data_IF_496680111196
#
_entry.id   IF_496680111196
#
_cell.length_a   1.000
_cell.length_b   1.000
_cell.length_c   1.000
_cell.angle_alpha   90.00
_cell.angle_beta   90.00
_cell.angle_gamma   90.00
#
_symmetry.space_group_name_H-M   'P 1'
#
loop_
_entity.id
_entity.type
_entity.pdbx_description
1 polymer ?
#
# COMPACT_ATOMS: atom_id res chain seq x y z
N UNK A 1 19.14 -4.92 19.99
CA UNK A 1 19.33 -3.61 19.43
C UNK A 1 20.79 -2.78 20.22
N UNK A 2 21.66 -2.59 19.08
CA UNK A 2 22.71 -1.90 19.19
C UNK A 2 22.86 -1.18 19.99
N UNK A 3 22.39 -0.89 21.11
CA UNK A 3 22.23 -0.04 22.14
C UNK A 3 22.98 1.59 21.51
N UNK A 4 22.26 1.79 20.51
CA UNK A 4 22.23 3.28 20.00
C UNK A 4 20.71 3.80 20.05
N UNK A 5 20.74 5.09 20.76
CA UNK A 5 19.63 6.16 21.00
C UNK A 5 18.98 6.70 19.58
N UNK A 6 19.88 6.77 18.22
CA UNK A 6 19.74 7.93 17.21
C UNK A 6 18.72 6.72 15.86
N UNK A 7 17.99 7.17 15.61
CA UNK A 7 17.43 6.61 14.90
C UNK A 7 18.27 6.88 13.23
N UNK A 8 18.87 8.13 13.04
CA UNK A 8 19.61 8.47 11.92
C UNK A 8 21.54 7.48 11.82
N UNK A 9 21.36 6.87 12.53
CA UNK A 9 22.81 6.25 13.60
C UNK A 9 23.62 5.74 12.12
N UNK A 10 22.87 5.07 10.79
CA UNK A 10 23.70 4.86 9.67
C UNK A 10 24.07 5.60 9.11
N UNK A 11 23.72 7.17 9.25
CA UNK A 11 24.16 7.88 8.44
C UNK A 11 25.12 8.95 9.30
N UNK A 12 25.04 8.53 10.63
CA UNK A 12 25.84 9.41 11.73
C UNK A 12 28.03 8.04 11.12
N UNK A 13 27.44 6.96 11.59
CA UNK A 13 28.35 6.31 11.61
C UNK A 13 29.44 6.30 9.59
N UNK A 14 28.02 6.52 8.53
CA UNK A 14 28.65 6.48 7.36
C UNK A 14 29.39 7.71 6.83
N UNK A 15 29.26 9.01 7.72
CA UNK A 15 29.77 10.15 7.68
C UNK A 15 31.05 10.37 8.70
N UNK A 16 31.52 9.00 9.72
CA UNK A 16 32.25 9.09 10.31
C UNK A 16 33.31 8.14 9.63
N UNK A 17 32.84 7.28 9.14
CA UNK A 17 33.53 6.53 8.32
C UNK A 17 34.22 6.59 7.21
N UNK A 18 33.51 7.97 6.28
CA UNK A 18 33.68 9.07 5.37
C UNK A 18 35.04 9.86 5.80
N UNK A 19 35.12 10.26 6.56
CA UNK A 19 36.06 11.57 7.40
C UNK A 19 37.08 10.78 8.25
N UNK A 20 37.65 9.77 8.17
CA UNK A 20 38.64 8.35 8.54
C UNK A 20 38.67 8.28 10.30
N UNK A 21 36.99 8.76 10.79
CA UNK A 21 36.98 8.42 12.42
C UNK A 21 36.80 6.95 12.87
N UNK A 22 37.69 6.25 12.76
CA UNK A 22 37.62 4.75 13.02
C UNK A 22 37.14 4.71 14.66
N UNK A 23 36.66 3.20 14.91
CA UNK A 23 36.15 3.01 16.19
C UNK A 23 36.89 3.34 17.31
N UNK A 24 38.19 3.79 17.41
CA UNK A 24 38.79 3.93 18.61
C UNK A 24 38.54 5.36 19.04
N UNK A 25 37.30 6.19 18.35
CA UNK A 25 37.42 7.46 18.49
C UNK A 25 35.41 7.76 18.42
N UNK A 26 34.77 6.56 17.90
CA UNK A 26 33.60 6.58 17.81
C UNK A 26 32.91 5.79 18.82
N UNK A 27 33.63 4.90 19.34
CA UNK A 27 33.16 3.76 19.92
C UNK A 27 31.88 3.08 18.77
N UNK A 28 32.12 3.29 18.40
CA UNK A 28 31.56 1.95 17.49
C UNK A 28 31.91 0.93 16.91
N UNK A 29 31.51 -0.23 17.52
CA UNK A 29 32.09 -1.49 16.74
C UNK A 29 33.51 -1.93 17.28
N UNK A 30 34.15 -2.08 18.51
CA UNK A 30 35.19 -1.84 19.05
C UNK A 30 36.10 -3.70 18.09
N UNK A 31 37.30 -3.47 17.87
CA UNK A 31 38.06 -4.33 17.29
C UNK A 31 39.27 -5.14 17.90
N UNK A 32 39.08 -4.60 19.35
CA UNK A 32 40.02 -5.21 20.14
C UNK A 32 38.92 -4.77 22.24
N UNK A 33 38.86 -5.77 22.32
CA UNK A 33 38.22 -5.50 24.23
C UNK A 33 39.21 -6.37 25.49
N UNK A 34 39.19 -5.57 26.28
CA UNK A 34 39.35 -6.46 27.42
C UNK A 34 38.29 -8.01 28.16
N UNK A 35 38.97 -8.57 28.55
CA UNK A 35 38.36 -10.22 28.75
C UNK A 35 38.78 -10.29 30.27
N UNK A 36 37.87 -10.16 30.80
CA UNK A 36 38.52 -10.60 32.54
C UNK A 36 37.86 -12.04 32.71
N UNK A 37 39.09 -12.93 33.49
CA UNK A 37 38.70 -14.74 33.60
C UNK A 37 39.53 -14.35 34.56
N UNK A 38 38.23 -15.59 35.74
CA UNK A 38 39.22 -16.24 37.00
C UNK A 38 39.05 -17.13 37.49
N UNK A 39 40.39 -17.37 37.23
CA UNK A 39 41.08 -19.18 37.61
C UNK A 39 41.35 -18.64 39.07
N UNK A 40 41.45 -20.20 39.47
CA UNK A 40 41.40 -20.79 40.91
C UNK A 40 42.30 -21.84 40.69
N UNK A 41 43.57 -20.88 41.98
CA UNK A 41 44.95 -21.58 42.36
C UNK A 41 45.06 -21.90 43.48
N UNK A 42 45.06 -23.11 44.56
CA UNK A 42 45.17 -23.58 45.55
C UNK A 42 43.39 -22.87 46.14
N UNK A 43 42.92 -23.07 46.02
CA UNK A 43 41.95 -22.48 46.83
C UNK A 43 41.62 -21.10 46.51
N UNK A 44 42.02 -20.41 45.93
CA UNK A 44 41.83 -18.97 46.03
C UNK A 44 41.62 -18.66 44.42
N UNK A 45 41.06 -17.13 44.43
CA UNK A 45 39.93 -16.81 42.81
C UNK A 45 41.24 -15.67 42.70
N UNK A 46 42.06 -16.08 41.42
CA UNK A 46 42.66 -14.72 40.75
C UNK A 46 42.10 -14.70 39.94
N UNK A 47 41.67 -13.18 39.33
CA UNK A 47 41.63 -12.24 38.45
C UNK A 47 42.71 -12.21 37.57
N UNK A 48 42.46 -12.40 35.97
CA UNK A 48 42.98 -12.12 35.37
C UNK A 48 42.48 -11.03 33.82
N UNK A 49 43.04 -10.24 33.60
CA UNK A 49 42.37 -9.53 32.60
C UNK A 49 43.53 -9.35 31.19
N UNK A 50 42.65 -9.98 30.00
CA UNK A 50 43.80 -9.91 28.77
C UNK A 50 42.74 -9.29 27.97
N UNK A 51 44.17 -9.13 26.35
CA UNK A 51 43.30 -8.13 25.23
C UNK A 51 42.46 -9.49 23.82
N UNK A 52 41.56 -9.40 23.90
CA UNK A 52 40.83 -9.98 22.67
C UNK A 52 40.84 -9.21 21.55
N UNK A 53 40.99 -9.84 20.41
CA UNK A 53 40.92 -9.12 19.03
C UNK A 53 39.27 -9.86 18.75
N UNK A 54 38.87 -8.81 18.32
CA UNK A 54 37.31 -9.24 17.83
C UNK A 54 37.04 -8.67 16.43
N UNK A 55 37.63 -9.68 15.73
CA UNK A 55 37.87 -9.54 14.14
C UNK A 55 36.77 -9.66 13.30
N UNK A 56 35.43 -9.99 13.98
CA UNK A 56 33.91 -10.38 13.16
C UNK A 56 33.68 -8.68 13.71
N UNK A 57 33.39 -8.31 13.93
CA UNK A 57 33.02 -6.68 14.78
C UNK A 57 33.51 -5.42 13.26
N UNK A 58 34.42 -6.10 12.75
CA UNK A 58 35.02 -5.24 11.62
C UNK A 58 34.18 -5.57 10.13
N UNK A 59 33.79 -6.68 10.29
CA UNK A 59 32.68 -7.21 8.93
C UNK A 59 31.19 -6.96 9.51
N UNK A 60 30.76 -7.23 10.90
CA UNK A 60 29.75 -6.35 11.53
C UNK A 60 29.09 -4.82 10.90
N UNK A 61 30.41 -3.99 11.13
CA UNK A 61 30.38 -2.75 10.77
C UNK A 61 30.00 -2.10 9.23
N UNK A 62 30.36 -3.12 8.50
CA UNK A 62 30.33 -3.11 7.03
C UNK A 62 28.46 -3.46 7.02
N UNK A 63 28.52 -4.30 7.51
CA UNK A 63 27.17 -5.14 6.98
C UNK A 63 25.94 -4.02 7.74
N UNK A 64 25.96 -3.80 8.81
CA UNK A 64 25.18 -3.21 9.38
C UNK A 64 25.02 -1.60 8.93
N UNK A 65 26.58 -0.97 8.08
CA UNK A 65 26.06 0.00 7.45
C UNK A 65 25.41 -0.44 6.22
N UNK A 66 25.43 -1.47 5.20
CA UNK A 66 24.53 -1.85 4.14
C UNK A 66 23.56 -2.13 4.32
N UNK A 67 23.20 -2.58 5.13
CA UNK A 67 21.95 -3.07 5.95
C UNK A 67 20.61 -1.80 6.34
N UNK A 68 21.57 -0.83 6.69
CA UNK A 68 20.88 0.59 6.78
C UNK A 68 20.58 0.98 6.03
N UNK A 69 20.92 0.89 4.37
CA UNK A 69 20.93 1.94 3.52
C UNK A 69 19.63 0.96 2.76
N UNK A 70 19.92 -0.58 2.65
CA UNK A 70 18.91 -1.26 2.29
C UNK A 70 18.02 -1.31 2.74
N UNK A 71 17.66 -0.95 3.98
CA UNK A 71 16.41 -0.76 5.13
C UNK A 71 15.77 0.48 4.23
N UNK A 72 16.43 1.76 4.18
CA UNK A 72 15.85 2.78 3.71
C UNK A 72 15.51 3.22 2.36
N UNK A 73 15.84 2.42 1.40
CA UNK A 73 15.51 2.33 0.15
C UNK A 73 14.09 1.13 0.12
N UNK A 74 14.23 0.03 1.13
CA UNK A 74 12.94 -0.53 1.11
C UNK A 74 11.75 0.21 1.94
N UNK A 75 12.06 1.11 2.58
CA UNK A 75 11.06 2.06 3.24
C UNK A 75 10.72 3.37 2.10
N UNK A 76 11.44 3.48 1.25
CA UNK A 76 11.03 4.95 0.14
C UNK A 76 10.38 3.80 -1.01
N UNK A 77 10.60 2.57 -1.19
CA UNK A 77 9.77 2.08 -2.22
C UNK A 77 8.53 1.69 -1.28
N UNK A 78 8.59 1.11 -0.21
CA UNK A 78 6.96 0.84 0.67
C UNK A 78 6.44 2.14 0.75
N UNK A 79 6.92 3.38 1.12
CA UNK A 79 6.03 4.26 1.32
C UNK A 79 5.21 4.79 0.01
N UNK A 80 6.46 5.08 -1.18
CA UNK A 80 5.70 4.86 -2.13
C UNK A 80 4.44 4.04 -2.94
N UNK A 81 4.71 2.82 -2.63
CA UNK A 81 3.39 2.21 -2.99
C UNK A 81 2.65 2.29 -2.30
N UNK A 82 2.46 2.59 -0.93
CA UNK A 82 1.37 2.79 0.16
C UNK A 82 1.03 4.10 -0.48
N UNK A 83 1.93 5.32 -0.61
CA UNK A 83 1.23 6.60 -1.34
C UNK A 83 0.13 6.02 -2.51
N UNK A 84 0.58 5.95 -3.56
CA UNK A 84 -0.37 5.49 -4.63
C UNK A 84 -1.50 4.91 -4.35
N UNK A 85 -0.99 3.64 -3.32
CA UNK A 85 -2.43 2.96 -3.16
C UNK A 85 -3.70 3.92 -2.47
N UNK A 86 -3.11 4.61 -1.56
CA UNK A 86 -3.73 5.66 -0.31
C UNK A 86 -4.31 6.71 -1.75
N UNK A 87 -3.95 7.36 -2.50
CA UNK A 87 -3.67 7.96 -3.28
C UNK A 87 -5.60 7.45 -4.70
N UNK A 88 -4.93 5.96 -5.00
CA UNK A 88 -6.01 5.54 -5.93
C UNK A 88 -7.38 5.30 -5.22
N UNK A 89 -7.15 4.76 -3.65
CA UNK A 89 -8.26 4.97 -2.81
C UNK A 89 -9.01 6.07 -2.92
N UNK A 90 -8.21 7.13 -2.40
CA UNK A 90 -9.48 8.79 -2.11
C UNK A 90 -9.93 8.90 -3.63
N UNK A 91 -9.06 8.61 -5.01
CA UNK A 91 -9.68 8.63 -5.80
C UNK A 91 -11.04 8.02 -6.54
N UNK A 92 -10.81 6.46 -5.56
CA UNK A 92 -12.01 5.87 -6.27
C UNK A 92 -13.52 6.45 -6.02
N UNK A 93 -13.35 6.83 -5.03
CA UNK A 93 -14.97 7.89 -4.32
C UNK A 93 -15.53 8.31 -5.24
N UNK A 94 -14.25 8.91 -6.26
CA UNK A 94 -14.88 10.25 -7.88
C UNK A 94 -14.87 9.64 -9.24
N UNK A 95 -13.56 8.99 -8.85
CA UNK A 95 -12.86 8.75 -10.70
C UNK A 95 -13.42 7.46 -10.98
N UNK A 96 -13.51 6.34 -9.62
CA UNK A 96 -13.67 5.26 -9.99
C UNK A 96 -15.27 5.01 -10.26
N UNK A 97 -16.47 5.69 -10.02
CA UNK A 97 -17.53 5.74 -10.69
C UNK A 97 -17.21 6.16 -11.88
N UNK A 98 -17.10 7.21 -12.65
CA UNK A 98 -16.87 7.67 -13.85
C UNK A 98 -16.00 6.59 -14.77
N UNK A 99 -15.05 5.79 -14.31
CA UNK A 99 -14.47 4.41 -14.89
C UNK A 99 -15.74 3.66 -15.14
N UNK A 100 -16.28 2.91 -14.47
CA UNK A 100 -17.48 2.15 -14.55
C UNK A 100 -18.47 2.20 -15.50
N UNK A 101 -19.24 3.85 -14.78
CA UNK A 101 -20.04 4.46 -16.21
C UNK A 101 -19.69 4.27 -16.81
N UNK A 102 -17.60 4.69 -17.82
CA UNK A 102 -17.17 4.04 -19.14
C UNK A 102 -17.46 3.28 -19.72
N UNK A 103 -17.15 2.03 -18.78
CA UNK A 103 -17.00 0.32 -19.34
C UNK A 103 -18.17 -0.24 -19.26
N UNK A 104 -19.38 0.42 -18.73
CA UNK A 104 -20.90 -0.03 -18.91
C UNK A 104 -21.39 0.57 -20.30
N UNK A 105 -20.82 2.08 -20.55
CA UNK A 105 -21.49 2.58 -21.93
C UNK A 105 -20.75 1.78 -22.93
N UNK A 106 -19.49 1.24 -23.04
CA UNK A 106 -19.32 0.49 -24.25
C UNK A 106 -19.80 -0.88 -24.38
N UNK A 107 -20.23 -1.84 -23.22
CA UNK A 107 -21.27 -2.71 -22.86
C UNK A 107 -22.32 -2.62 -23.67
N UNK A 108 -23.27 -1.47 -22.88
CA UNK A 108 -24.49 -1.22 -23.26
C UNK A 108 -24.41 0.57 -23.93
N UNK A 109 -24.76 0.48 -25.10
CA UNK A 109 -24.41 2.23 -25.36
C UNK A 109 -26.51 2.65 -25.24
N UNK A 110 -27.07 1.67 -25.28
CA UNK A 110 -28.57 2.45 -24.69
C UNK A 110 -28.57 3.02 -23.61
N UNK A 111 -27.51 2.75 -22.65
CA UNK A 111 -27.28 3.24 -21.57
C UNK A 111 -27.31 4.65 -21.38
N UNK A 112 -26.53 5.58 -22.29
CA UNK A 112 -26.69 6.47 -22.51
C UNK A 112 -27.67 7.62 -22.79
N UNK A 113 -28.45 6.74 -23.64
CA UNK A 113 -30.13 7.51 -24.32
C UNK A 113 -30.46 7.37 -23.21
N UNK A 114 -30.94 6.57 -22.18
CA UNK A 114 -32.04 5.88 -21.50
C UNK A 114 -31.87 6.72 -20.03
N UNK A 115 -32.82 7.73 -19.89
CA UNK A 115 -32.76 7.60 -18.40
C UNK A 115 -32.92 6.90 -17.07
N UNK A 116 -34.11 5.95 -17.24
CA UNK A 116 -34.33 5.05 -16.70
C UNK A 116 -32.57 3.51 -16.62
N UNK A 117 -32.20 3.61 -17.50
CA UNK A 117 -30.80 2.58 -17.76
C UNK A 117 -30.06 3.23 -16.85
N UNK A 118 -30.15 4.72 -17.01
CA UNK A 118 -28.84 5.55 -16.18
C UNK A 118 -29.00 5.63 -14.65
N UNK A 119 -30.17 5.36 -14.26
CA UNK A 119 -30.74 5.38 -12.47
C UNK A 119 -30.22 3.81 -12.10
N UNK A 120 -30.75 2.96 -13.34
CA UNK A 120 -30.19 1.51 -13.14
C UNK A 120 -28.69 1.17 -12.65
N UNK A 121 -28.12 2.06 -13.38
CA UNK A 121 -26.47 1.59 -13.93
C UNK A 121 -26.14 2.86 -12.06
N UNK A 122 -26.58 3.50 -11.50
CA UNK A 122 -26.20 4.34 -10.24
C UNK A 122 -26.98 3.15 -9.27
N UNK A 123 -27.59 2.47 -9.27
CA UNK A 123 -28.03 1.32 -8.66
C UNK A 123 -26.74 0.56 -8.21
N UNK A 124 -26.60 -0.15 -9.90
CA UNK A 124 -25.84 -1.22 -9.74
C UNK A 124 -24.12 -0.58 -9.06
N UNK A 125 -23.89 1.00 -9.19
CA UNK A 125 -22.80 0.91 -8.92
C UNK A 125 -22.50 1.60 -6.92
N UNK A 126 -24.04 1.43 -6.64
CA UNK A 126 -23.81 2.58 -5.21
C UNK A 126 -24.30 0.87 -4.29
N UNK A 127 -25.67 -0.23 -4.97
CA UNK A 127 -25.98 -1.36 -4.32
C UNK A 127 -24.75 -2.68 -4.13
N UNK A 128 -25.04 -2.65 -5.37
CA UNK A 128 -23.67 -4.23 -6.00
C UNK A 128 -23.04 -3.88 -5.62
N UNK A 129 -22.35 -3.08 -6.40
CA UNK A 129 -20.62 -3.21 -6.48
C UNK A 129 -20.13 -1.80 -5.30
N UNK A 130 -20.52 -1.20 -4.57
CA UNK A 130 -20.25 -0.16 -3.68
C UNK A 130 -18.88 0.59 -3.71
N UNK A 131 -18.20 0.92 -2.75
CA UNK A 131 -16.96 1.59 -2.49
C UNK A 131 -15.52 0.97 -2.95
N UNK A 132 -15.88 -0.47 -2.44
CA UNK A 132 -15.06 -1.63 -2.47
C UNK A 132 -15.11 -2.47 -3.70
N UNK A 133 -16.07 -2.72 -4.20
CA UNK A 133 -16.03 -3.29 -5.73
C UNK A 133 -15.77 -2.40 -6.23
N UNK A 134 -15.81 -1.09 -6.61
CA UNK A 134 -15.07 -0.14 -7.80
C UNK A 134 -13.93 0.06 -7.46
N UNK A 135 -13.40 -0.30 -6.10
CA UNK A 135 -11.71 -0.27 -5.98
C UNK A 135 -11.39 -1.41 -6.40
N UNK A 136 -11.84 -2.56 -6.46
CA UNK A 136 -11.64 -3.91 -6.75
C UNK A 136 -11.88 -4.12 -8.28
N UNK A 137 -12.75 -3.32 -8.95
CA UNK A 137 -12.45 -3.54 -10.66
C UNK A 137 -11.39 -2.73 -11.40
N UNK A 138 -11.25 -1.34 -10.44
CA UNK A 138 -9.53 -0.75 -10.69
C UNK A 138 -8.19 -1.48 -10.63
N UNK A 139 -8.49 -2.16 -9.60
CA UNK A 139 -7.23 -3.05 -9.36
C UNK A 139 -7.24 -4.02 -10.16
N UNK A 140 -8.40 -4.40 -11.11
CA UNK A 140 -8.42 -5.90 -12.13
C UNK A 140 -7.93 -4.62 -13.35
N UNK A 141 -8.64 -3.66 -13.84
CA UNK A 141 -8.46 -2.49 -14.62
C UNK A 141 -6.54 -2.49 -14.96
N UNK A 142 -5.88 -1.79 -13.71
CA UNK A 142 -4.51 -1.46 -13.35
C UNK A 142 -3.36 -3.25 -13.52
N UNK A 143 -3.83 -4.25 -13.38
CA UNK A 143 -3.73 -5.29 -13.29
C UNK A 143 -3.48 -6.19 -14.06
N UNK A 144 -4.88 -6.35 -14.71
CA UNK A 144 -5.02 -7.18 -15.90
C UNK A 144 -5.60 -6.76 -17.03
N UNK A 145 -5.21 -5.57 -17.38
CA UNK A 145 -6.14 -4.71 -18.29
C UNK A 145 -7.56 -4.32 -19.05
N UNK A 146 -7.72 -4.07 -19.51
CA UNK A 146 -9.03 -3.20 -19.89
C UNK A 146 -10.48 -4.19 -20.74
N UNK A 147 -9.91 -5.10 -21.30
CA UNK A 147 -10.56 -6.64 -21.68
C UNK A 147 -10.77 -7.19 -20.74
N UNK A 148 -9.89 -7.79 -20.02
CA UNK A 148 -10.45 -8.64 -18.26
C UNK A 148 -11.51 -7.96 -17.74
N UNK A 149 -11.24 -6.60 -17.62
CA UNK A 149 -12.07 -6.21 -16.92
C UNK A 149 -13.70 -5.61 -17.69
N UNK A 150 -13.63 -5.35 -18.39
CA UNK A 150 -14.87 -5.25 -19.56
C UNK A 150 -15.57 -6.53 -19.41
N UNK A 151 -14.51 -7.93 -19.31
CA UNK A 151 -15.57 -9.23 -19.92
C UNK A 151 -16.00 -9.40 -18.40
N UNK A 152 -15.95 -9.45 -17.33
CA UNK A 152 -15.91 -9.40 -15.83
C UNK A 152 -17.44 -8.50 -15.21
N UNK A 153 -17.17 -6.85 -15.94
CA UNK A 153 -18.13 -6.08 -15.72
C UNK A 153 -19.24 -6.49 -16.25
N UNK A 154 -19.30 -6.90 -17.60
CA UNK A 154 -20.54 -7.49 -18.53
C UNK A 154 -21.62 -8.57 -17.93
N UNK A 155 -20.26 -9.54 -17.20
CA UNK A 155 -21.27 -10.76 -16.24
C UNK A 155 -21.78 -10.43 -15.31
N UNK A 156 -21.27 -8.75 -14.12
CA UNK A 156 -21.73 -8.81 -13.34
C UNK A 156 -22.71 -7.91 -13.62
N UNK A 157 -23.11 -7.11 -14.66
CA UNK A 157 -24.16 -6.13 -15.18
C UNK A 157 -25.68 -7.24 -15.86
N UNK A 158 -25.19 -8.09 -16.28
CA UNK A 158 -26.33 -9.43 -17.03
C UNK A 158 -26.34 -9.59 -15.66
N UNK A 159 -25.93 -10.57 -15.14
CA UNK A 159 -26.36 -10.88 -13.40
C UNK A 159 -27.49 -9.92 -12.47
N UNK A 160 -26.77 -8.74 -12.91
CA UNK A 160 -28.07 -8.06 -11.70
C UNK A 160 -29.12 -7.24 -12.57
N UNK A 161 -28.89 -7.25 -13.80
CA UNK A 161 -30.27 -7.16 -14.62
C UNK A 161 -31.10 -8.19 -14.25
N UNK A 162 -30.66 -9.06 -14.07
CA UNK A 162 -31.39 -10.95 -14.34
C UNK A 162 -32.24 -10.66 -12.78
N UNK A 163 -31.22 -10.30 -11.90
CA UNK A 163 -31.89 -10.20 -10.85
C UNK A 163 -33.33 -9.04 -10.19
N UNK A 164 -32.52 -7.89 -10.86
CA UNK A 164 -33.69 -7.21 -10.66
C UNK A 164 -34.80 -7.43 -11.11
N UNK A 165 -35.19 -8.11 -12.71
CA UNK A 165 -36.19 -8.92 -13.04
C UNK A 165 -36.53 -9.86 -12.86
N UNK A 166 -36.42 -10.82 -11.39
CA UNK A 166 -36.81 -11.71 -10.73
C UNK A 166 -37.78 -10.95 -9.93
N UNK A 167 -36.95 -10.29 -8.55
CA UNK A 167 -36.94 -9.61 -7.90
C UNK A 167 -36.68 -7.72 -7.67
N UNK A 168 -37.95 -7.29 -8.09
CA UNK A 168 -37.90 -5.82 -7.95
C UNK A 168 -37.71 -5.37 -6.51
N UNK A 169 -37.28 -4.32 -6.02
CA UNK A 169 -37.40 -3.69 -4.80
C UNK A 169 -38.28 -3.08 -3.99
N UNK A 170 -38.91 -3.56 -3.10
CA UNK A 170 -40.06 -3.10 -2.58
C UNK A 170 -40.19 -1.61 -2.64
N UNK A 171 -39.38 -0.94 -2.90
CA UNK A 171 -39.13 1.00 -2.78
C UNK A 171 -39.26 1.27 -4.65
N UNK A 172 -40.28 1.53 -5.18
CA UNK A 172 -40.53 1.51 -6.32
C UNK A 172 -40.72 3.60 -6.14
N UNK A 173 -39.70 4.06 -6.46
CA UNK A 173 -39.28 5.57 -6.65
C UNK A 173 -38.04 5.88 -7.07
N UNK A 174 -37.98 6.96 -7.89
CA UNK A 174 -36.56 7.39 -7.83
C UNK A 174 -35.93 8.48 -6.86
N UNK A 175 -35.47 8.89 -6.47
CA UNK A 175 -35.06 10.13 -5.99
C UNK A 175 -34.42 10.86 -6.99
N UNK A 176 -34.52 12.07 -7.38
CA UNK A 176 -34.25 13.35 -8.64
C UNK A 176 -34.75 13.16 -9.91
N UNK A 177 -35.92 13.14 -9.93
CA UNK A 177 -36.57 13.67 -10.95
C UNK A 177 -37.59 15.17 -10.16
N UNK A 178 -36.41 16.13 -9.98
CA UNK A 178 -37.49 17.22 -9.60
C UNK A 178 -38.00 17.77 -10.58
N UNK A 179 -39.62 18.05 -10.88
CA UNK A 179 -40.06 18.95 -11.67
C UNK A 179 -39.70 19.35 -12.71
N UNK A 180 -39.67 18.85 -13.83
CA UNK A 180 -39.89 19.45 -14.99
C UNK A 180 -41.36 18.81 -15.72
N UNK A 181 -42.27 19.97 -15.58
CA UNK A 181 -43.50 19.28 -16.51
C UNK A 181 -43.00 19.51 -17.98
N UNK A 182 -43.52 18.13 -18.39
CA UNK A 182 -43.38 18.11 -19.89
C UNK A 182 -44.90 19.00 -20.15
N UNK A 183 -44.77 20.22 -20.72
CA UNK A 183 -46.06 20.85 -21.73
C UNK A 183 -46.41 20.15 -22.80
N UNK A 184 -47.79 20.51 -22.78
CA UNK A 184 -48.80 19.92 -23.87
C UNK A 184 -48.41 20.79 -24.90
N UNK A 185 -47.27 20.55 -25.47
CA UNK A 185 -47.44 21.09 -27.24
C UNK A 185 -46.85 20.60 -28.10
N UNK A 186 -46.28 19.20 -28.12
CA UNK A 186 -45.35 18.30 -28.89
C UNK A 186 -46.29 16.97 -29.31
N UNK A 187 -47.31 17.04 -29.64
CA UNK A 187 -48.15 16.15 -30.55
C UNK A 187 -47.75 16.20 -31.50
#
# INVERSE_FOLDING_TARGET
MLGVSSYTWGLDVSLDLWNGREWPETGNFPRVTMCDYDVRVLGNLHRHTVQCVLMINMFNEKIFVVLWYWLCIMLIVSVYSFIKWAVAMATTTVTGKALVNSYIQQIDASVARSLHKRSLLQQFVSEKLRTDGVFLVRLVSENSGDMVTLALLKTLWEDFIKQRGEHPPPYTEPLLVSNKKISESDL
#
